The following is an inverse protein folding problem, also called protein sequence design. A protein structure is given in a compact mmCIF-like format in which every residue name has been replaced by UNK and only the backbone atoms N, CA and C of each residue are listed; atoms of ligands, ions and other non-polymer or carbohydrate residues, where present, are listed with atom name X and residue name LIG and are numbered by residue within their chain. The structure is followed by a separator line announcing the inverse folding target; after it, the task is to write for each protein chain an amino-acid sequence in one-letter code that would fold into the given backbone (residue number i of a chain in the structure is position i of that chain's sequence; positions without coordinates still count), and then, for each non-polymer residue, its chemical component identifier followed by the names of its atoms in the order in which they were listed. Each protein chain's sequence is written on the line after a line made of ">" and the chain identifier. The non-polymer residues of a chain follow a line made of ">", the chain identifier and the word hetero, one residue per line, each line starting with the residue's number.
data_IF_722860560726
#
_entry.id   IF_722860560726
#
_cell.length_a   1.000
_cell.length_b   1.000
_cell.length_c   1.000
_cell.angle_alpha   90.00
_cell.angle_beta   90.00
_cell.angle_gamma   90.00
#
_symmetry.space_group_name_H-M   'P 1'
#
loop_
_entity.id
_entity.type
_entity.pdbx_description
1 polymer ?
#
# COMPACT_ATOMS: atom_id res chain seq x y z
N UNK A 1 0.41 12.53 3.80
CA UNK A 1 -0.49 12.37 5.22
C UNK A 1 0.84 11.32 6.33
N UNK A 2 0.39 9.93 5.84
CA UNK A 2 0.73 8.66 6.26
C UNK A 2 2.03 8.67 6.47
N UNK A 3 2.69 8.79 4.85
CA UNK A 3 4.17 8.38 4.69
C UNK A 3 5.39 10.27 5.02
N UNK A 4 4.38 11.38 5.02
CA UNK A 4 4.64 12.41 6.30
C UNK A 4 5.10 12.02 7.62
N UNK A 5 4.01 11.12 7.98
CA UNK A 5 4.20 10.98 9.53
C UNK A 5 5.23 9.59 9.41
N UNK A 6 5.08 8.87 8.94
CA UNK A 6 6.26 8.02 8.96
C UNK A 6 7.75 8.32 8.98
N UNK A 7 8.11 9.40 8.33
CA UNK A 7 9.44 9.98 8.02
C UNK A 7 9.96 10.43 9.41
N UNK A 8 8.52 11.90 10.11
CA UNK A 8 8.92 12.26 11.31
C UNK A 8 9.27 11.36 12.58
N UNK A 9 8.40 10.20 12.68
CA UNK A 9 8.63 9.36 13.14
C UNK A 9 9.87 8.52 12.61
N UNK A 10 10.80 8.65 11.89
CA UNK A 10 11.83 7.96 11.46
C UNK A 10 11.90 6.96 11.08
N UNK A 11 10.49 6.36 10.69
CA UNK A 11 9.97 5.49 10.10
C UNK A 11 9.94 4.88 8.50
N UNK A 12 10.05 5.90 7.81
CA UNK A 12 9.95 5.79 6.84
C UNK A 12 10.19 4.27 6.05
N UNK A 13 11.80 4.45 6.07
CA UNK A 13 12.08 3.41 5.40
C UNK A 13 11.71 1.75 5.69
N UNK A 14 11.52 1.50 7.08
CA UNK A 14 10.59 0.62 7.81
C UNK A 14 9.03 0.21 6.54
N UNK A 15 8.33 1.49 6.74
CA UNK A 15 7.16 1.28 5.91
C UNK A 15 7.46 0.64 4.76
N UNK A 16 8.82 1.20 3.60
CA UNK A 16 8.99 0.96 2.18
C UNK A 16 9.27 -1.07 2.41
N UNK A 17 10.20 -1.03 3.45
CA UNK A 17 10.67 -2.60 3.63
C UNK A 17 9.32 -3.28 3.58
N UNK A 18 8.33 -2.71 4.45
CA UNK A 18 6.95 -3.76 5.06
C UNK A 18 5.88 -3.67 4.10
N UNK A 19 6.05 -2.42 3.02
CA UNK A 19 5.48 -2.77 2.40
C UNK A 19 6.07 -3.90 0.71
N UNK A 20 7.22 -3.99 0.60
CA UNK A 20 7.73 -4.45 -0.26
C UNK A 20 7.77 -6.30 0.40
N UNK A 21 7.99 -6.90 1.37
CA UNK A 21 7.65 -7.53 1.70
C UNK A 21 6.07 -8.56 1.72
N UNK A 22 4.90 -7.37 1.78
CA UNK A 22 3.91 -7.87 1.82
C UNK A 22 3.30 -8.20 0.09
N UNK A 23 3.78 -7.10 -0.45
CA UNK A 23 3.90 -7.54 -2.03
C UNK A 23 4.53 -8.53 -2.58
N UNK A 24 5.36 -8.74 -2.45
CA UNK A 24 6.37 -10.04 -2.33
C UNK A 24 5.66 -11.00 -2.43
N UNK A 25 4.97 -11.33 -0.96
CA UNK A 25 4.29 -12.58 -0.29
C UNK A 25 2.90 -12.74 -1.06
N UNK A 26 2.40 -11.48 -1.98
CA UNK A 26 1.31 -11.89 -2.64
C UNK A 26 1.95 -12.34 -4.13
N UNK A 27 3.50 -12.10 -4.38
CA UNK A 27 3.88 -12.55 -5.97
C UNK A 27 3.51 -11.12 -6.49
N UNK A 28 3.59 -10.47 -6.58
CA UNK A 28 3.54 -9.22 -7.09
C UNK A 28 4.42 -7.99 -6.56
N UNK A 29 5.76 -8.29 -7.11
CA UNK A 29 6.82 -7.52 -5.76
C UNK A 29 6.60 -6.42 -6.74
N UNK A 30 6.87 -5.03 -5.59
CA UNK A 30 6.83 -3.66 -6.00
C UNK A 30 8.52 -3.38 -6.20
N UNK A 31 9.58 -4.09 -5.10
CA UNK A 31 10.92 -3.67 -5.12
C UNK A 31 11.24 -2.32 -5.13
N UNK A 32 10.47 -1.52 -4.40
CA UNK A 32 10.71 0.37 -3.87
C UNK A 32 11.91 -0.11 -3.44
N UNK A 33 12.85 0.75 -4.18
CA UNK A 33 14.50 1.27 -3.27
C UNK A 33 14.14 1.86 -1.92
N UNK A 34 14.85 1.63 -1.06
CA UNK A 34 14.53 2.62 0.34
C UNK A 34 15.09 4.00 0.49
N UNK A 35 15.72 3.83 -0.81
CA UNK A 35 15.96 5.68 -1.29
C UNK A 35 15.05 6.22 -1.85
N UNK A 36 13.40 5.80 -1.97
CA UNK A 36 12.70 6.59 -2.50
C UNK A 36 12.35 7.33 -2.40
N UNK A 37 11.46 8.66 -2.82
CA UNK A 37 11.58 9.80 -2.36
C UNK A 37 9.74 9.63 -1.84
N UNK A 38 9.36 9.81 -0.51
CA UNK A 38 7.86 9.95 -0.72
C UNK A 38 7.04 10.10 -1.76
N UNK A 39 6.49 11.09 -2.38
CA UNK A 39 5.67 11.14 -3.88
C UNK A 39 6.35 10.28 -4.67
N UNK A 40 7.29 9.81 -4.79
CA UNK A 40 7.87 9.05 -6.22
C UNK A 40 6.94 7.07 -5.42
N UNK A 41 7.03 7.04 -4.09
CA UNK A 41 6.35 5.85 -3.81
C UNK A 41 5.22 5.56 -3.44
N UNK A 42 4.43 7.00 -3.05
CA UNK A 42 3.00 6.72 -3.34
C UNK A 42 2.44 6.96 -4.91
N UNK A 43 3.18 6.81 -5.43
CA UNK A 43 2.49 6.92 -7.05
C UNK A 43 2.91 5.58 -7.69
N UNK A 44 4.35 5.16 -7.13
CA UNK A 44 4.29 3.64 -7.60
C UNK A 44 3.43 2.71 -6.52
N UNK A 45 3.30 2.55 -5.55
CA UNK A 45 2.30 1.98 -5.02
C UNK A 45 0.90 1.97 -5.73
N UNK A 46 0.26 3.46 -6.09
CA UNK A 46 -0.56 3.55 -6.77
C UNK A 46 -1.11 2.45 -8.41
N UNK A 47 0.34 2.75 -8.91
CA UNK A 47 0.44 2.84 -10.42
C UNK A 47 0.20 0.85 -10.61
N UNK A 48 0.46 0.41 -9.58
CA UNK A 48 0.80 -1.15 -9.64
C UNK A 48 -0.66 -1.63 -8.91
N UNK A 49 -1.39 -0.61 -8.22
CA UNK A 49 -2.47 -0.82 -7.66
C UNK A 49 -3.70 -1.03 -8.91
N UNK A 50 -3.53 -0.17 -9.52
CA UNK A 50 -4.10 0.19 -10.88
C UNK A 50 -3.94 -0.31 -11.55
N UNK A 51 -3.12 -1.24 -11.90
CA UNK A 51 -2.66 -2.45 -13.01
C UNK A 51 -3.10 -3.74 -12.52
N UNK A 52 -3.01 -3.88 -10.97
CA UNK A 52 -3.76 -5.14 -10.49
C UNK A 52 -5.18 -5.42 -10.71
N UNK A 53 -6.04 -4.12 -10.60
CA UNK A 53 -6.97 -4.12 -10.62
C UNK A 53 -7.79 -4.30 -11.55
N UNK A 54 -6.95 -3.46 -12.59
CA UNK A 54 -7.30 -3.09 -14.26
C UNK A 54 -6.82 -4.94 -15.09
N UNK A 55 -6.05 -5.33 -14.82
CA UNK A 55 -5.13 -6.64 -15.32
C UNK A 55 -5.35 -7.99 -14.52
N UNK A 56 -5.29 -8.20 -13.35
CA UNK A 56 -5.25 -8.83 -12.26
C UNK A 56 -6.20 -9.36 -11.05
N UNK A 57 -6.99 -8.87 -11.35
CA UNK A 57 -8.29 -8.63 -10.17
C UNK A 57 -7.99 -9.35 -9.11
N UNK A 58 -7.62 -10.79 -9.16
CA UNK A 58 -7.58 -12.19 -8.41
C UNK A 58 -6.45 -11.87 -7.46
N UNK A 59 -5.83 -11.43 -8.42
CA UNK A 59 -3.96 -10.89 -7.66
C UNK A 59 -4.18 -9.44 -6.69
N UNK A 60 -5.10 -8.93 -7.32
CA UNK A 60 -5.29 -7.73 -6.29
C UNK A 60 -5.79 -7.95 -4.93
N UNK A 61 -6.89 -9.10 -4.78
CA UNK A 61 -8.00 -9.16 -3.89
C UNK A 61 -6.83 -10.36 -3.53
N UNK A 62 -5.71 -11.06 -3.41
CA UNK A 62 -5.01 -11.96 -2.48
C UNK A 62 -4.16 -10.69 -2.22
N UNK A 63 -4.13 -9.82 -2.75
CA UNK A 63 -2.60 -8.84 -1.95
C UNK A 63 -3.96 -8.27 -0.99
N UNK A 64 -4.91 -7.50 -0.99
CA UNK A 64 -5.39 -7.06 0.64
C UNK A 64 -5.63 -8.11 1.28
N UNK A 65 -5.95 -9.25 0.88
CA UNK A 65 -5.74 -9.91 2.12
C UNK A 65 -4.80 -10.70 2.93
N UNK A 66 -3.67 -10.50 1.84
CA UNK A 66 -1.90 -10.66 2.64
C UNK A 66 -1.58 -9.30 3.72
N UNK A 67 -2.04 -7.65 2.98
CA UNK A 67 -1.71 -6.64 3.87
C UNK A 67 -2.88 -6.90 4.84
N UNK A 68 -4.01 -7.24 4.65
CA UNK A 68 -5.00 -6.97 6.00
C UNK A 68 -5.61 -5.88 5.63
N UNK A 69 -6.07 -5.29 4.95
CA UNK A 69 -7.06 -4.89 4.18
C UNK A 69 -8.37 -4.22 4.71
N UNK A 70 -9.20 -4.11 5.95
CA UNK A 70 -10.21 -4.52 5.88
C UNK A 70 -10.96 -4.37 4.96
N UNK A 71 -12.13 -5.49 4.62
CA UNK A 71 -12.93 -5.57 3.40
C UNK A 71 -13.92 -4.41 3.74
N UNK A 72 -14.89 -3.61 4.65
CA UNK A 72 -15.56 -2.97 5.11
C UNK A 72 -15.12 -1.79 4.43
N UNK A 73 -14.37 -0.81 4.40
CA UNK A 73 -13.48 -0.15 4.06
C UNK A 73 -13.45 0.20 2.27
N UNK A 74 -12.95 -1.29 1.94
CA UNK A 74 -12.97 -1.53 0.13
C UNK A 74 -14.14 -1.18 -0.77
N UNK A 75 -15.50 -2.08 0.44
CA UNK A 75 -16.78 -1.84 -0.39
C UNK A 75 -17.08 -0.27 -0.44
N UNK A 76 -16.53 0.06 0.80
CA UNK A 76 -17.47 1.69 0.32
C UNK A 76 -17.12 2.43 -0.67
N UNK A 77 -15.84 1.89 -1.24
CA UNK A 77 -15.37 2.89 -2.50
C UNK A 77 -16.11 3.04 -3.29
N UNK A 78 -16.61 4.07 -4.45
CA UNK A 78 -17.44 4.05 -5.75
C UNK A 78 -16.03 3.75 -6.62
N UNK A 79 -16.26 2.54 -7.48
CA UNK A 79 -15.31 1.66 -8.56
C UNK A 79 -15.52 2.62 -9.62
N UNK A 80 -16.22 3.44 -9.95
CA UNK A 80 -16.87 4.32 -11.65
C UNK A 80 -15.66 4.56 -11.96
N UNK A 81 -14.43 5.13 -11.76
CA UNK A 81 -13.25 5.59 -12.12
C UNK A 81 -11.99 4.78 -11.22
N UNK A 82 -11.47 4.15 -12.28
CA UNK A 82 -10.57 3.25 -11.55
C UNK A 82 -9.01 3.75 -11.44
N UNK A 83 -8.89 5.45 -11.82
CA UNK A 83 -7.94 5.78 -11.42
C UNK A 83 -7.89 6.53 -10.29
N UNK A 84 -8.87 7.03 -9.61
CA UNK A 84 -9.31 7.29 -8.32
C UNK A 84 -9.81 6.02 -7.44
N UNK A 85 -10.23 5.29 -8.26
CA UNK A 85 -10.76 3.81 -6.95
C UNK A 85 -8.75 3.34 -6.82
N UNK A 86 -8.11 3.39 -7.50
CA UNK A 86 -6.25 2.77 -7.26
C UNK A 86 -6.07 3.90 -6.24
N UNK A 87 -6.29 5.08 -6.47
CA UNK A 87 -5.69 6.15 -5.48
C UNK A 87 -6.06 5.85 -3.96
N UNK A 88 -7.74 5.66 -4.13
CA UNK A 88 -8.32 5.46 -2.31
C UNK A 88 -7.65 4.00 -1.99
N UNK A 89 -7.71 2.94 -2.42
CA UNK A 89 -6.99 1.67 -2.63
C UNK A 89 -5.81 1.47 -1.97
N UNK A 90 -4.39 2.89 -2.55
CA UNK A 90 -3.37 2.66 -2.40
C UNK A 90 -3.47 3.59 -0.89
N UNK A 91 -4.18 4.11 -0.50
CA UNK A 91 -4.13 5.15 0.52
C UNK A 91 -4.70 3.60 2.04
N UNK A 92 -5.45 3.50 1.49
CA UNK A 92 -6.16 2.42 2.91
C UNK A 92 -4.51 1.18 2.65
N UNK A 93 -4.05 1.14 1.81
CA UNK A 93 -2.90 -0.43 1.62
C UNK A 93 -1.78 0.12 2.79
N UNK A 94 -1.42 2.08 2.49
CA UNK A 94 -0.58 2.48 3.07
C UNK A 94 -0.51 2.73 4.91
N UNK A 95 -2.43 3.18 4.98
CA UNK A 95 -2.37 3.52 6.30
C UNK A 95 -2.28 1.80 7.03
N UNK A 96 -3.27 0.86 6.44
CA UNK A 96 -2.58 -1.12 7.29
C UNK A 96 -1.12 -0.75 7.20
N UNK A 97 -0.27 -0.60 6.38
CA UNK A 97 0.92 -0.66 6.39
C UNK A 97 2.00 -0.05 7.50
N UNK A 98 1.76 0.82 7.69
CA UNK A 98 1.80 1.89 8.48
C UNK A 98 1.51 1.88 9.78
N UNK A 99 0.29 0.67 9.42
CA UNK A 99 -0.22 0.41 11.15
C UNK A 99 0.75 -0.63 11.52
N UNK A 100 0.58 -1.27 10.80
CA UNK A 100 2.05 -2.34 11.31
C UNK A 100 3.43 -1.98 11.60
N UNK A 101 3.75 -1.48 11.16
CA UNK A 101 5.15 -0.61 11.61
C UNK A 101 5.15 0.17 12.22
N UNK A 102 3.86 0.98 12.86
CA UNK A 102 3.82 1.83 14.07
C UNK A 102 3.57 0.59 15.06
N UNK A 103 3.01 -0.01 15.09
CA UNK A 103 3.01 -0.87 16.58
C UNK A 103 4.10 -2.01 16.58
N UNK A 104 4.50 -2.19 15.47
CA UNK A 104 5.41 -3.47 16.07
C UNK A 104 7.23 -2.37 16.34
N UNK A 105 6.68 -1.06 16.25
CA UNK A 105 8.09 0.33 16.79
C UNK A 105 7.54 0.19 18.09
N UNK A 106 6.25 0.07 18.71
CA UNK A 106 6.16 0.71 20.30
C UNK A 106 6.23 -0.44 20.78
N UNK A 107 5.49 -1.30 20.66
CA UNK A 107 5.19 -2.76 21.45
C UNK A 107 6.45 -3.94 20.45
#
# INVERSE_FOLDING_TARGET
>A
ALISQAEEESLYFKLIEQVNKDFALANEPLDAPTSIFPFEFKNLVQEKIYKLIHYKFAEYLNLLYIIDVPEEQIKKLDGSDLVELSEQVAFLVLQREWQKVWFRNKY
#
